data_IF_148477315641
#
_entry.id   IF_148477315641
#
_cell.length_a   1.000
_cell.length_b   1.000
_cell.length_c   1.000
_cell.angle_alpha   90.00
_cell.angle_beta   90.00
_cell.angle_gamma   90.00
#
_symmetry.space_group_name_H-M   'P 1'
#
loop_
_entity.id
_entity.type
_entity.pdbx_description
1 polymer ?
#
# COMPACT_ATOMS: atom_id res chain seq x y z
N UNK A 1 30.89 -0.34 4.86
CA UNK A 1 29.62 -0.48 5.62
C UNK A 1 29.93 -1.50 5.90
N UNK A 2 30.47 -3.14 6.38
CA UNK A 2 30.93 -3.82 6.59
C UNK A 2 31.52 -3.98 8.44
N UNK A 3 32.60 -2.87 8.45
CA UNK A 3 32.82 -2.75 9.58
C UNK A 3 32.04 -1.57 10.58
N UNK A 4 31.14 -1.02 10.10
CA UNK A 4 30.10 -0.37 10.93
C UNK A 4 28.89 -0.86 11.16
N UNK A 5 28.72 -2.19 10.37
CA UNK A 5 27.81 -2.80 10.82
C UNK A 5 28.14 -4.00 12.06
N UNK A 6 29.40 -4.38 11.64
CA UNK A 6 29.50 -4.93 12.93
C UNK A 6 29.70 -3.88 14.36
N UNK A 7 30.25 -2.98 13.91
CA UNK A 7 29.97 -2.00 15.42
C UNK A 7 29.19 -1.73 15.65
N UNK A 8 27.64 -1.90 14.93
CA UNK A 8 26.55 -1.86 15.14
C UNK A 8 25.70 -2.77 15.79
N UNK A 9 26.31 -4.00 15.67
CA UNK A 9 25.78 -5.06 16.18
C UNK A 9 26.69 -5.45 17.97
N UNK A 10 27.23 -5.00 17.72
CA UNK A 10 28.30 -5.01 19.23
C UNK A 10 27.61 -3.74 19.84
N UNK A 11 27.12 -2.65 19.40
CA UNK A 11 26.72 -1.42 20.34
C UNK A 11 25.05 -1.43 20.89
N UNK A 12 24.46 -2.42 20.09
CA UNK A 12 23.34 -2.92 20.08
C UNK A 12 22.95 -3.47 20.48
N UNK A 13 23.51 -5.06 20.59
CA UNK A 13 23.52 -6.39 21.06
C UNK A 13 22.49 -6.83 20.04
N UNK A 14 22.13 -6.37 18.89
CA UNK A 14 21.38 -7.24 18.05
C UNK A 14 22.33 -7.56 16.59
N UNK A 15 22.09 -8.83 15.49
CA UNK A 15 22.72 -9.32 14.60
C UNK A 15 22.31 -8.17 13.57
N UNK A 16 23.16 -7.33 13.60
CA UNK A 16 23.00 -6.16 11.86
C UNK A 16 24.18 -6.87 11.12
N UNK A 17 23.01 -7.16 9.99
CA UNK A 17 23.86 -8.17 8.60
C UNK A 17 23.36 -7.66 7.48
N UNK A 18 21.89 -6.78 7.49
CA UNK A 18 21.78 -6.45 6.51
C UNK A 18 21.45 -4.65 5.82
N UNK A 19 21.53 -4.25 5.16
CA UNK A 19 21.01 -2.20 5.02
C UNK A 19 19.61 -1.62 5.66
N UNK A 20 18.83 -2.76 5.84
CA UNK A 20 17.51 -2.46 6.05
C UNK A 20 17.61 -2.67 7.52
N UNK A 21 17.69 -3.32 8.47
CA UNK A 21 18.26 -3.30 9.78
C UNK A 21 19.16 -2.09 9.91
N UNK A 22 19.79 -1.94 9.18
CA UNK A 22 20.80 -0.82 9.89
C UNK A 22 20.37 0.49 9.94
N UNK A 23 19.41 0.62 9.10
CA UNK A 23 18.73 1.67 8.69
C UNK A 23 17.61 1.81 9.78
N UNK A 24 16.50 0.77 9.95
CA UNK A 24 15.96 1.13 11.57
C UNK A 24 16.39 1.43 12.36
N UNK A 25 18.07 1.22 12.59
CA UNK A 25 18.48 2.08 13.96
C UNK A 25 18.59 3.65 13.97
N UNK A 26 18.74 4.02 13.02
CA UNK A 26 18.28 5.46 13.02
C UNK A 26 17.13 5.84 12.87
N UNK A 27 15.41 5.14 13.23
CA UNK A 27 14.84 5.51 13.38
C UNK A 27 14.04 5.82 14.65
N UNK A 28 14.97 4.76 15.63
CA UNK A 28 14.79 4.35 16.68
C UNK A 28 15.18 5.97 17.31
N UNK A 29 16.78 5.98 17.46
CA UNK A 29 17.55 7.24 17.36
C UNK A 29 16.67 8.59 17.00
N UNK A 30 16.40 8.62 16.05
CA UNK A 30 15.94 10.06 15.66
C UNK A 30 14.59 10.14 16.55
N UNK A 31 13.39 9.26 16.33
CA UNK A 31 12.38 9.29 17.82
C UNK A 31 13.14 9.59 18.87
N UNK A 32 13.89 8.70 19.58
CA UNK A 32 14.42 9.80 20.58
C UNK A 32 15.58 11.04 20.74
N UNK A 33 15.53 11.33 20.04
CA UNK A 33 16.01 12.47 20.18
C UNK A 33 14.86 13.58 19.59
N UNK A 34 13.62 13.34 19.06
CA UNK A 34 12.69 14.28 18.85
C UNK A 34 12.43 14.23 20.37
N UNK A 35 12.28 13.33 21.56
CA UNK A 35 11.32 13.44 22.65
C UNK A 35 12.32 13.46 23.59
N UNK A 36 13.65 14.00 23.06
CA UNK A 36 14.53 14.23 24.29
C UNK A 36 14.74 13.09 25.36
N UNK A 37 14.77 11.95 24.75
CA UNK A 37 15.66 10.73 25.90
C UNK A 37 16.56 10.35 25.19
N UNK A 38 17.60 9.97 26.87
CA UNK A 38 18.98 9.81 26.75
C UNK A 38 19.30 8.61 25.61
N UNK A 39 20.11 9.04 24.99
CA UNK A 39 21.13 8.38 23.94
C UNK A 39 22.41 7.49 24.95
N UNK A 40 23.07 7.18 23.91
CA UNK A 40 24.36 6.44 24.44
C UNK A 40 24.75 7.24 23.82
N UNK A 41 26.18 7.29 24.08
CA UNK A 41 27.59 8.09 23.45
C UNK A 41 27.91 7.99 22.02
N UNK A 42 27.93 6.84 22.24
CA UNK A 42 27.88 5.66 19.76
C UNK A 42 26.77 7.15 19.47
N UNK A 43 26.11 7.21 19.58
CA UNK A 43 24.83 7.29 19.17
C UNK A 43 25.20 8.78 18.32
N UNK A 44 25.72 9.52 19.22
CA UNK A 44 26.34 10.84 19.37
C UNK A 44 27.42 10.81 18.40
N UNK A 45 28.22 10.28 18.70
CA UNK A 45 29.20 10.41 17.79
C UNK A 45 29.54 9.67 16.24
N UNK A 46 28.46 8.94 15.84
CA UNK A 46 27.67 8.07 15.00
C UNK A 46 26.83 8.82 14.04
N UNK A 47 26.13 9.73 14.64
CA UNK A 47 24.79 10.40 13.90
C UNK A 47 24.37 10.76 12.32
N UNK A 48 25.88 11.20 12.39
CA UNK A 48 25.66 11.75 10.93
C UNK A 48 25.71 10.10 9.67
N UNK A 49 26.41 8.62 10.57
CA UNK A 49 26.93 7.80 9.76
C UNK A 49 25.29 6.79 9.79
N UNK A 50 24.39 7.02 10.74
CA UNK A 50 23.16 6.48 11.04
C UNK A 50 22.39 7.19 10.03
N UNK A 51 22.64 8.67 9.65
CA UNK A 51 21.59 9.18 8.80
C UNK A 51 22.01 8.61 6.93
N UNK A 52 23.20 9.20 7.26
CA UNK A 52 23.19 8.71 6.11
C UNK A 52 23.04 6.96 5.44
N UNK A 53 23.42 6.09 6.54
CA UNK A 53 22.63 4.55 6.27
C UNK A 53 20.94 4.95 5.89
N UNK A 54 20.27 5.43 6.73
CA UNK A 54 18.64 5.32 6.51
C UNK A 54 18.78 6.46 5.39
N UNK A 55 19.42 7.00 5.03
CA UNK A 55 18.81 7.71 3.34
C UNK A 55 19.43 6.39 2.35
N UNK A 56 20.49 5.79 2.47
CA UNK A 56 20.62 4.87 1.15
C UNK A 56 19.68 3.46 1.61
N UNK A 57 19.09 3.22 2.16
CA UNK A 57 17.81 2.20 2.77
C UNK A 57 16.97 2.82 2.15
N UNK A 58 16.16 4.29 2.00
CA UNK A 58 15.45 4.23 1.06
C UNK A 58 15.69 4.40 -0.70
N UNK A 59 17.17 4.65 -1.17
CA UNK A 59 17.70 4.65 -2.40
C UNK A 59 17.11 2.86 -3.10
N UNK A 60 18.11 2.19 -1.96
CA UNK A 60 17.99 1.06 -2.20
C UNK A 60 16.88 -0.07 -2.26
N UNK A 61 15.58 0.42 -1.63
CA UNK A 61 14.16 0.05 -1.72
C UNK A 61 13.89 0.09 -3.29
N UNK A 62 13.77 1.00 -4.21
CA UNK A 62 13.88 1.19 -4.90
C UNK A 62 14.60 1.53 -6.15
N UNK A 63 16.13 1.13 -6.32
CA UNK A 63 17.15 1.94 -7.17
C UNK A 63 17.10 1.12 -8.46
N UNK A 64 16.47 0.40 -8.81
CA UNK A 64 16.01 -0.38 -10.22
C UNK A 64 15.13 -0.05 -10.90
N UNK A 65 15.12 -0.18 -12.20
CA UNK A 65 13.62 0.19 -12.77
C UNK A 65 12.54 -0.71 -12.53
N UNK A 66 13.15 -2.21 -12.11
CA UNK A 66 12.23 -3.36 -12.04
C UNK A 66 11.33 -3.65 -10.68
N UNK A 67 12.32 -2.68 -9.73
CA UNK A 67 12.11 -2.39 -8.33
C UNK A 67 10.96 -1.36 -8.03
N UNK A 68 11.44 -0.41 -9.01
CA UNK A 68 10.34 0.90 -8.84
C UNK A 68 9.28 0.43 -9.69
N UNK A 69 9.54 -0.44 -10.65
CA UNK A 69 8.10 -1.07 -11.12
C UNK A 69 6.74 -1.55 -10.63
N UNK A 70 7.24 -2.58 -9.66
CA UNK A 70 6.75 -3.50 -8.68
C UNK A 70 6.61 -2.80 -7.43
N UNK A 71 7.16 -1.97 -6.98
CA UNK A 71 7.00 -0.94 -5.37
C UNK A 71 5.90 0.36 -5.75
N UNK A 72 6.44 1.08 -6.30
CA UNK A 72 5.34 2.91 -6.84
C UNK A 72 4.53 2.43 -8.38
N UNK A 73 4.98 1.23 -8.76
CA UNK A 73 4.48 1.10 -10.12
C UNK A 73 3.08 1.37 -10.63
N UNK A 74 2.15 0.10 -9.38
CA UNK A 74 0.66 0.71 -9.33
C UNK A 74 0.18 1.72 -8.79
N UNK A 75 0.62 2.12 -8.12
CA UNK A 75 0.37 3.99 -7.35
C UNK A 75 0.34 4.70 -8.51
N UNK A 76 1.55 4.82 -9.46
CA UNK A 76 1.93 5.93 -10.49
C UNK A 76 0.90 5.27 -11.58
N UNK A 77 0.84 4.04 -12.04
CA UNK A 77 0.11 4.08 -12.68
C UNK A 77 -1.42 4.28 -12.63
N UNK A 78 -2.04 4.23 -11.65
CA UNK A 78 -3.07 4.89 -11.18
C UNK A 78 -3.68 6.01 -11.15
N UNK A 79 -2.35 6.84 -10.55
CA UNK A 79 -2.63 8.23 -10.75
C UNK A 79 -2.52 9.00 -12.50
N UNK A 80 -1.50 8.51 -12.83
CA UNK A 80 -1.32 8.80 -14.26
C UNK A 80 -3.06 8.41 -15.01
N UNK A 81 -3.59 6.98 -14.28
CA UNK A 81 -4.95 6.93 -15.02
C UNK A 81 -6.06 7.89 -14.70
N UNK A 82 -6.01 8.55 -13.37
CA UNK A 82 -6.91 9.54 -13.21
C UNK A 82 -6.67 10.47 -14.11
N UNK A 83 -5.56 11.03 -14.04
CA UNK A 83 -5.17 12.34 -15.30
C UNK A 83 -5.62 12.27 -16.25
N UNK A 84 -5.38 11.12 -16.83
CA UNK A 84 -6.10 10.79 -18.65
C UNK A 84 -7.36 10.60 -18.12
N UNK A 85 -8.09 10.17 -17.50
CA UNK A 85 -9.45 9.83 -17.40
C UNK A 85 -10.17 11.42 -17.28
N UNK A 86 -9.48 12.08 -16.81
CA UNK A 86 -10.33 13.54 -16.68
C UNK A 86 -9.83 14.64 -18.07
N UNK A 87 -8.63 13.82 -19.33
CA UNK A 87 -8.74 14.42 -20.40
C UNK A 87 -9.70 13.94 -21.33
N UNK A 88 -10.43 12.62 -20.89
CA UNK A 88 -11.41 11.92 -22.27
C UNK A 88 -12.79 12.60 -21.30
N UNK A 89 -12.84 12.86 -19.95
CA UNK A 89 -14.30 12.82 -19.75
C UNK A 89 -14.18 13.65 -18.46
N UNK A 90 -14.81 14.83 -18.67
CA UNK A 90 -15.49 15.58 -17.27
C UNK A 90 -15.72 14.82 -16.14
N UNK A 91 -14.73 14.93 -14.59
CA UNK A 91 -14.68 14.34 -13.49
C UNK A 91 -15.44 15.04 -12.35
N UNK A 92 -16.16 14.70 -11.60
CA UNK A 92 -16.68 15.82 -10.41
C UNK A 92 -15.70 15.25 -9.32
N UNK A 93 -14.61 14.66 -9.54
CA UNK A 93 -13.41 13.63 -8.44
C UNK A 93 -12.25 15.37 -8.49
N UNK A 94 -11.94 15.95 -7.82
CA UNK A 94 -10.76 16.74 -8.14
C UNK A 94 -9.98 16.90 -7.22
N UNK A 95 -9.59 15.84 -6.33
CA UNK A 95 -9.00 15.79 -5.51
C UNK A 95 -8.32 13.99 -4.97
N UNK A 96 -7.68 13.10 -5.35
CA UNK A 96 -6.97 11.88 -4.69
C UNK A 96 -6.62 12.05 -3.44
N UNK A 97 -6.24 11.37 -2.64
CA UNK A 97 -5.68 11.41 -1.71
C UNK A 97 -5.14 10.03 -0.87
N UNK A 98 -3.92 9.97 -1.13
CA UNK A 98 -3.20 8.84 -0.94
C UNK A 98 -2.72 8.42 0.47
N UNK A 99 -3.00 8.31 1.37
CA UNK A 99 -2.47 8.07 2.68
C UNK A 99 -1.21 6.72 2.57
N UNK A 100 0.34 6.96 3.25
CA UNK A 100 1.23 5.97 2.95
C UNK A 100 2.41 6.12 3.81
N UNK A 101 3.36 5.31 3.95
CA UNK A 101 4.72 5.10 4.13
C UNK A 101 5.49 6.35 3.41
N UNK A 102 6.83 6.20 4.28
CA UNK A 102 7.95 7.30 3.68
C UNK A 102 8.55 6.46 2.29
N UNK A 103 8.52 5.18 2.95
CA UNK A 103 9.05 4.20 1.51
C UNK A 103 8.43 4.34 0.29
N UNK A 104 6.94 4.37 0.42
CA UNK A 104 6.26 4.58 -1.00
C UNK A 104 6.33 5.63 -1.53
N UNK A 105 6.62 6.72 -0.74
CA UNK A 105 7.19 8.90 -1.32
C UNK A 105 8.39 8.32 -2.18
N UNK A 106 9.19 8.11 -1.30
CA UNK A 106 10.35 8.15 -1.99
C UNK A 106 10.92 6.61 -2.86
N UNK A 107 10.31 5.65 -2.93
CA UNK A 107 9.81 4.76 -4.21
C UNK A 107 9.13 5.63 -5.13
N UNK A 108 8.01 6.26 -5.42
CA UNK A 108 7.46 7.18 -5.86
C UNK A 108 8.02 8.46 -6.63
N UNK A 109 8.97 8.95 -5.77
CA UNK A 109 10.14 10.20 -6.32
C UNK A 109 11.23 9.62 -7.03
N UNK A 110 11.39 8.28 -6.63
CA UNK A 110 12.54 7.61 -7.38
C UNK A 110 11.82 6.95 -9.11
N UNK A 111 10.80 6.48 -8.78
CA UNK A 111 10.00 6.51 -10.35
C UNK A 111 9.59 7.58 -11.27
N UNK A 112 9.67 8.39 -10.33
CA UNK A 112 9.29 10.27 -11.43
C UNK A 112 11.22 10.84 -11.65
N UNK A 113 12.20 9.96 -11.22
CA UNK A 113 13.31 10.13 -11.37
C UNK A 113 13.64 11.82 -10.42
N UNK A 114 13.32 11.90 -8.97
CA UNK A 114 12.90 13.41 -8.62
C UNK A 114 13.41 13.24 -7.04
N UNK A 115 13.87 12.02 -6.43
CA UNK A 115 14.16 11.56 -5.52
C UNK A 115 15.80 12.47 -5.13
N UNK A 116 15.50 12.61 -3.85
CA UNK A 116 16.76 13.62 -3.72
C UNK A 116 17.79 12.81 -2.85
N UNK A 117 17.53 11.42 -3.17
CA UNK A 117 18.56 10.93 -1.46
C UNK A 117 18.39 10.80 -0.42
N UNK A 118 17.37 11.25 0.04
CA UNK A 118 17.19 11.89 1.19
C UNK A 118 15.83 10.86 1.93
N UNK A 119 15.94 10.55 3.22
CA UNK A 119 14.51 10.10 3.62
C UNK A 119 13.58 10.67 4.02
N UNK A 120 12.17 10.58 3.45
CA UNK A 120 11.32 11.62 3.58
C UNK A 120 10.74 11.83 4.89
N UNK A 121 10.74 13.27 5.33
CA UNK A 121 10.48 13.21 6.32
C UNK A 121 8.80 12.89 6.91
N UNK A 122 8.55 13.62 8.50
CA UNK A 122 7.13 13.12 8.85
C UNK A 122 6.53 14.54 8.33
N UNK A 123 5.48 13.84 7.51
CA UNK A 123 4.57 14.60 7.09
C UNK A 123 5.03 15.42 5.70
N UNK A 124 6.17 14.46 4.97
CA UNK A 124 6.18 15.06 3.33
C UNK A 124 5.05 14.70 2.49
N UNK A 125 5.32 15.08 1.74
CA UNK A 125 3.49 15.27 1.01
C UNK A 125 4.06 15.60 -0.79
N UNK A 126 3.62 14.40 -1.69
CA UNK A 126 3.54 14.49 -3.11
C UNK A 126 2.58 15.06 -3.65
N UNK A 127 2.70 16.21 -4.51
CA UNK A 127 1.29 16.59 -5.05
C UNK A 127 1.65 16.76 -6.33
N UNK A 128 0.54 16.17 -7.42
CA UNK A 128 0.97 15.86 -8.84
C UNK A 128 -0.52 16.21 -9.15
N UNK A 129 -0.28 17.62 -9.81
CA UNK A 129 -1.43 18.45 -10.57
C UNK A 129 -1.55 18.41 -11.99
N UNK A 130 -2.65 18.03 -12.36
CA UNK A 130 -2.66 17.64 -13.80
C UNK A 130 -3.61 19.57 -14.41
N UNK A 131 -3.12 20.02 -14.96
CA UNK A 131 -3.55 21.50 -15.94
C UNK A 131 -3.60 21.78 -17.12
N UNK A 132 -5.13 21.98 -17.18
CA UNK A 132 -5.23 22.79 -18.98
C UNK A 132 -4.77 24.04 -19.14
N UNK A 133 -4.16 24.05 -20.60
CA UNK A 133 -3.90 25.23 -21.21
C UNK A 133 -5.49 25.78 -21.61
N UNK A 134 -5.64 27.06 -21.68
CA UNK A 134 -7.09 27.46 -21.39
C UNK A 134 -6.76 27.92 -22.93
N UNK A 135 -6.15 27.86 -23.60
CA UNK A 135 -6.01 28.76 -25.25
C UNK A 135 -5.92 27.27 -26.02
N UNK A 136 -4.93 26.31 -25.80
CA UNK A 136 -4.83 24.93 -26.44
C UNK A 136 -5.44 24.28 -26.06
N UNK A 137 -5.77 23.92 -25.22
CA UNK A 137 -6.76 22.15 -24.43
C UNK A 137 -5.57 21.49 -24.50
N UNK A 138 -4.51 22.16 -24.26
CA UNK A 138 -3.01 20.98 -24.28
C UNK A 138 -3.23 20.40 -22.13
N UNK A 139 -2.79 19.43 -21.83
CA UNK A 139 -2.60 19.12 -20.19
C UNK A 139 -0.91 19.09 -20.19
N UNK A 140 -0.95 19.34 -18.91
CA UNK A 140 0.75 19.18 -18.48
C UNK A 140 0.47 18.84 -16.76
N UNK A 141 1.74 18.27 -16.20
CA UNK A 141 1.34 17.63 -15.06
C UNK A 141 2.92 18.65 -14.72
N UNK A 142 2.19 18.34 -13.08
CA UNK A 142 2.93 19.67 -12.26
C UNK A 142 3.42 18.99 -11.15
N UNK A 143 4.62 18.63 -10.58
CA UNK A 143 4.67 17.78 -9.20
C UNK A 143 5.70 18.71 -8.39
N UNK A 144 5.06 18.63 -6.98
CA UNK A 144 4.98 19.80 -5.77
C UNK A 144 5.59 18.21 -5.02
N UNK A 145 6.98 18.86 -4.18
CA UNK A 145 6.96 18.12 -2.68
C UNK A 145 7.17 19.43 -1.89
N UNK A 146 5.94 18.97 -0.51
CA UNK A 146 6.27 19.93 -0.03
C UNK A 146 7.22 19.10 1.62
N UNK A 147 7.71 19.92 2.22
CA UNK A 147 7.84 19.72 3.25
C UNK A 147 7.53 20.23 4.78
N UNK A 148 7.58 19.16 5.48
CA UNK A 148 6.53 19.40 7.03
C UNK A 148 6.91 20.40 7.61
N UNK A 149 8.48 20.82 7.54
CA UNK A 149 9.15 21.93 8.44
C UNK A 149 9.05 23.50 7.90
N UNK A 150 8.74 23.74 6.49
CA UNK A 150 8.63 24.72 5.78
C UNK A 150 6.83 25.13 5.21
N UNK A 151 6.74 24.00 5.47
CA UNK A 151 5.04 24.13 5.03
C UNK A 151 4.45 24.45 3.28
N UNK A 152 5.85 24.77 2.62
CA UNK A 152 5.78 25.40 1.32
C UNK A 152 5.83 24.35 -0.21
N UNK A 153 4.92 24.47 -0.83
CA UNK A 153 4.91 23.23 -2.04
C UNK A 153 6.17 24.29 -2.68
N UNK A 154 7.23 23.25 -2.91
CA UNK A 154 8.10 23.67 -4.00
C UNK A 154 7.88 22.89 -5.04
N UNK A 155 7.61 23.33 -6.28
CA UNK A 155 7.71 22.86 -7.55
C UNK A 155 9.02 21.95 -8.02
N UNK A 156 8.70 20.68 -8.37
CA UNK A 156 10.43 19.81 -8.94
C UNK A 156 10.22 19.41 -10.41
N UNK A 157 8.86 19.65 -11.16
CA UNK A 157 8.97 18.93 -12.11
C UNK A 157 7.44 19.77 -13.06
N UNK A 158 7.40 20.43 -13.79
CA UNK A 158 6.07 20.74 -14.70
C UNK A 158 6.60 20.66 -16.28
N UNK A 159 6.09 19.56 -16.87
CA UNK A 159 5.59 19.29 -18.49
C UNK A 159 4.48 18.39 -18.88
N UNK A 160 4.60 18.69 -20.46
CA UNK A 160 3.28 17.55 -20.99
C UNK A 160 3.07 16.63 -20.70
N UNK A 161 1.59 16.01 -20.28
CA UNK A 161 1.28 15.24 -20.02
C UNK A 161 1.49 14.03 -20.86
N UNK A 162 1.40 13.87 -22.09
CA UNK A 162 2.42 12.95 -22.77
C UNK A 162 3.59 12.71 -22.52
N UNK A 163 4.06 13.73 -22.50
CA UNK A 163 6.23 13.55 -22.16
C UNK A 163 6.29 12.80 -20.39
N UNK A 164 5.33 13.25 -19.34
CA UNK A 164 5.13 12.40 -18.22
C UNK A 164 5.00 10.98 -18.34
N UNK A 165 3.87 10.70 -18.94
CA UNK A 165 3.45 9.44 -19.30
C UNK A 165 4.63 8.50 -19.80
N UNK A 166 5.17 9.38 -20.95
CA UNK A 166 6.88 8.95 -21.57
C UNK A 166 7.95 8.68 -20.42
N UNK A 167 7.84 9.74 -19.89
CA UNK A 167 9.17 9.06 -18.76
C UNK A 167 9.16 8.00 -17.77
N UNK A 168 7.76 7.89 -17.38
CA UNK A 168 7.34 6.13 -16.48
C UNK A 168 6.79 5.31 -16.87
N UNK A 169 6.07 5.46 -18.22
CA UNK A 169 5.89 4.19 -19.01
C UNK A 169 6.41 3.19 -18.69
N UNK A 170 8.00 2.57 -19.16
CA UNK A 170 8.64 1.55 -18.78
C UNK A 170 8.59 0.92 -16.84
N UNK A 171 8.53 1.79 -15.99
CA UNK A 171 7.86 1.34 -15.03
C UNK A 171 7.01 1.24 -14.67
N UNK A 172 5.51 1.13 -15.39
CA UNK A 172 3.89 1.01 -15.35
C UNK A 172 3.58 -1.29 -15.59
N UNK A 173 3.42 -0.90 -14.41
CA UNK A 173 3.02 -2.45 -14.66
C UNK A 173 1.82 -2.49 -15.36
N UNK A 174 1.79 -3.84 -16.64
CA UNK A 174 0.72 -4.16 -17.00
C UNK A 174 -0.23 -4.95 -16.33
N UNK A 175 0.56 -6.23 -15.73
CA UNK A 175 -0.69 -7.07 -14.95
C UNK A 175 0.42 -7.55 -13.81
N UNK A 176 0.53 -6.20 -12.85
CA UNK A 176 1.20 -6.45 -11.49
C UNK A 176 1.38 -7.11 -10.64
N UNK A 177 0.09 -8.22 -10.45
CA UNK A 177 -0.36 -9.40 -10.00
C UNK A 177 0.60 -10.97 -10.69
N UNK A 178 0.40 -10.83 -11.61
CA UNK A 178 0.99 -11.94 -12.96
C UNK A 178 2.45 -11.69 -12.93
N UNK A 179 2.86 -10.08 -12.78
CA UNK A 179 4.34 -9.77 -13.13
C UNK A 179 5.12 -10.06 -11.66
N UNK A 180 4.33 -10.28 -10.69
CA UNK A 180 4.68 -10.36 -9.15
C UNK A 180 4.96 -12.64 -9.21
N UNK A 181 4.53 -13.03 -10.47
CA UNK A 181 4.36 -14.21 -9.27
C UNK A 181 3.10 -14.68 -9.04
N UNK A 182 1.98 -13.99 -8.72
CA UNK A 182 1.46 -14.44 -8.20
C UNK A 182 0.13 -15.78 -8.85
N UNK A 183 0.33 -16.53 -8.46
CA UNK A 183 -0.71 -17.80 -8.83
C UNK A 183 -1.81 -17.26 -8.63
N UNK A 184 -2.83 -17.25 -9.54
CA UNK A 184 -4.26 -17.25 -9.80
C UNK A 184 -4.55 -18.51 -8.32
N UNK A 185 -5.39 -17.84 -7.07
CA UNK A 185 -5.77 -18.60 -6.38
C UNK A 185 -6.69 -19.33 -6.81
N UNK A 186 -6.46 -21.07 -6.82
CA UNK A 186 -7.45 -21.83 -7.41
C UNK A 186 -8.22 -21.83 -8.34
N UNK A 187 -7.15 -21.91 -9.49
CA UNK A 187 -8.14 -22.63 -10.69
C UNK A 187 -8.07 -23.90 -10.61
N UNK A 188 -9.20 -24.54 -10.21
CA UNK A 188 -9.56 -25.93 -10.17
C UNK A 188 -9.72 -26.48 -11.45
N UNK A 189 -8.98 -27.11 -11.78
CA UNK A 189 -8.60 -27.80 -13.07
C UNK A 189 -10.29 -28.26 -13.49
N UNK A 190 -10.35 -28.44 -14.69
CA UNK A 190 -12.10 -28.51 -15.10
C UNK A 190 -12.48 -29.88 -14.79
N UNK A 191 -11.51 -30.91 -14.27
CA UNK A 191 -11.80 -31.98 -13.60
C UNK A 191 -12.25 -31.26 -12.19
N UNK A 192 -11.93 -30.59 -10.99
CA UNK A 192 -12.13 -30.56 -10.39
C UNK A 192 -13.46 -29.75 -9.75
N UNK A 193 -13.22 -28.51 -10.77
CA UNK A 193 -14.41 -27.71 -10.66
C UNK A 193 -15.73 -28.92 -10.88
N UNK A 194 -15.57 -29.82 -12.09
CA UNK A 194 -17.03 -30.74 -12.17
C UNK A 194 -17.08 -31.29 -10.56
N UNK A 195 -15.96 -32.08 -10.40
CA UNK A 195 -15.65 -32.95 -9.18
C UNK A 195 -16.52 -32.32 -7.80
N UNK A 196 -15.91 -30.56 -7.68
CA UNK A 196 -16.93 -29.64 -6.45
C UNK A 196 -18.23 -29.22 -6.69
N UNK A 197 -18.46 -29.19 -8.42
CA UNK A 197 -19.97 -28.52 -8.43
C UNK A 197 -21.01 -29.90 -8.00
N UNK A 198 -20.08 -31.49 -8.56
CA UNK A 198 -21.40 -32.59 -8.02
C UNK A 198 -21.22 -32.50 -6.36
N UNK A 199 -19.94 -32.13 -5.39
CA UNK A 199 -20.29 -32.46 -4.14
C UNK A 199 -21.48 -31.46 -4.05
N UNK A 200 -20.92 -30.23 -3.92
CA UNK A 200 -22.14 -29.03 -3.19
C UNK A 200 -23.32 -29.54 -3.87
N UNK A 201 -23.68 -29.79 -5.18
CA UNK A 201 -25.51 -30.53 -5.39
C UNK A 201 -25.81 -31.58 -4.43
N UNK A 202 -24.58 -32.50 -4.38
CA UNK A 202 -25.29 -33.72 -3.45
C UNK A 202 -25.31 -32.99 -1.99
N UNK A 203 -24.85 -32.36 -1.37
CA UNK A 203 -25.05 -32.10 -0.47
C UNK A 203 -25.70 -31.04 -0.04
N UNK A 204 -26.33 -29.52 -1.20
CA UNK A 204 -28.23 -29.18 -1.18
C UNK A 204 -29.30 -30.27 -1.67
N UNK A 205 -28.87 -31.34 -2.12
CA UNK A 205 -29.83 -32.23 -2.53
C UNK A 205 -30.33 -32.72 -1.09
N UNK A 206 -29.01 -33.74 -0.21
CA UNK A 206 -29.00 -33.52 1.41
C UNK A 206 -29.88 -32.62 2.14
N UNK A 207 -29.18 -31.90 2.02
CA UNK A 207 -30.00 -30.65 3.50
C UNK A 207 -31.42 -30.21 3.02
N UNK A 208 -32.06 -30.72 1.34
CA UNK A 208 -33.12 -30.03 0.92
C UNK A 208 -34.27 -31.36 1.88
N UNK A 209 -33.57 -33.14 1.60
CA UNK A 209 -34.22 -34.20 1.72
C UNK A 209 -34.40 -33.93 3.53
N UNK A 210 -32.97 -33.51 4.03
CA UNK A 210 -33.43 -33.59 5.72
C UNK A 210 -34.18 -31.96 6.08
N UNK A 211 -34.79 -31.12 5.44
CA UNK A 211 -35.68 -30.19 5.51
C UNK A 211 -36.90 -30.76 5.51
N UNK A 212 -37.51 -31.33 4.15
CA UNK A 212 -38.42 -32.38 3.48
C UNK A 212 -38.77 -33.26 5.04
N UNK A 213 -37.86 -33.79 5.11
CA UNK A 213 -38.05 -34.66 6.60
C UNK A 213 -38.51 -34.32 8.04
N UNK A 214 -37.27 -32.93 7.94
CA UNK A 214 -37.66 -32.07 9.25
C UNK A 214 -39.27 -31.60 9.52
N UNK A 215 -39.71 -31.51 7.96
CA UNK A 215 -41.24 -30.40 7.91
C UNK A 215 -41.91 -31.46 7.97
N UNK A 216 -41.55 -33.35 7.39
CA UNK A 216 -42.51 -33.46 7.98
C UNK A 216 -42.88 -34.22 9.08
N UNK A 217 -41.54 -34.49 9.73
CA UNK A 217 -41.77 -34.91 11.53
C UNK A 217 -42.23 -33.76 12.26
N UNK A 218 -42.07 -32.14 11.57
CA UNK A 218 -42.76 -31.29 12.48
C UNK A 218 -44.39 -31.31 12.30
N UNK A 219 -44.87 -31.81 11.19
CA UNK A 219 -46.08 -32.01 10.52
C UNK A 219 -46.57 -32.94 11.15
N UNK A 220 -46.12 -34.17 11.65
CA UNK A 220 -46.68 -35.02 12.34
C UNK A 220 -46.48 -34.80 13.83
N UNK A 221 -45.31 -34.00 14.25
CA UNK A 221 -45.79 -33.64 15.51
C UNK A 221 -46.75 -32.37 16.09
N UNK A 222 -47.14 -31.62 14.59
CA UNK A 222 -48.04 -30.57 15.27
C UNK A 222 -48.97 -31.41 14.97
N UNK A 223 -49.57 -32.50 14.94
CA UNK A 223 -50.70 -33.22 14.93
C UNK A 223 -51.02 -33.60 16.70
N UNK A 224 -49.77 -33.00 17.64
CA UNK A 224 -49.86 -32.71 19.18
C UNK A 224 -49.39 -31.89 19.75
N UNK A 225 -50.53 -30.86 20.15
CA UNK A 225 -50.51 -30.00 21.24
C UNK A 225 -49.62 -28.48 20.85
N UNK A 226 -50.15 -27.05 20.27
CA UNK A 226 -49.84 -25.98 20.40
C UNK A 226 -49.29 -25.57 21.47
N UNK A 227 -48.32 -24.77 21.69
CA UNK A 227 -47.86 -23.09 22.31
C UNK A 227 -47.28 -22.96 21.86
N UNK A 228 -47.20 -21.87 20.88
CA UNK A 228 -46.03 -20.91 20.34
C UNK A 228 -45.03 -19.69 21.77
N UNK A 229 -44.16 -20.02 21.55
CA UNK A 229 -43.17 -19.11 22.07
C UNK A 229 -42.40 -18.00 21.40
N UNK A 230 -42.99 -16.80 21.44
CA UNK A 230 -42.11 -15.55 21.03
C UNK A 230 -41.02 -15.18 21.29
N UNK A 231 -39.56 -15.27 20.82
CA UNK A 231 -38.61 -14.24 21.59
C UNK A 231 -38.51 -13.20 21.28
N UNK A 232 -38.20 -12.44 21.96
CA UNK A 232 -37.90 -10.64 21.59
C UNK A 232 -36.28 -10.54 22.60
N UNK A 233 -35.34 -10.21 22.09
CA UNK A 233 -34.14 -10.03 22.67
C UNK A 233 -34.36 -8.61 23.64
N UNK A 234 -33.65 -8.54 24.46
CA UNK A 234 -33.62 -7.68 25.96
C UNK A 234 -32.65 -5.98 24.88
N UNK A 235 -33.20 -5.00 25.07
CA UNK A 235 -32.37 -4.02 24.73
C UNK A 235 -31.35 -3.16 25.60
N UNK A 236 -30.30 -4.29 25.94
CA UNK A 236 -28.57 -4.22 26.95
C UNK A 236 -27.86 -4.66 26.05
N UNK A 237 -27.58 -4.88 24.73
CA UNK A 237 -26.83 -5.24 23.90
C UNK A 237 -25.83 -4.36 23.01
N UNK A 238 -25.99 -3.12 23.66
CA UNK A 238 -25.13 -2.13 23.19
C UNK A 238 -24.45 -1.20 23.75
N UNK A 239 -23.23 -1.27 24.01
CA UNK A 239 -21.81 -1.20 24.54
C UNK A 239 -20.99 -2.64 24.58
N UNK A 240 -19.68 -2.38 23.41
CA UNK A 240 -18.73 -1.49 23.23
C UNK A 240 -17.93 -1.91 21.81
#
# INVERSE_FOLDING_TARGET
>A
YADFYRNLSVWTGANITDWDTAGSIYDCVMIERLYGLPQPQWVTDHFDELEYQQDQSFEWYSKTPQLQRFRAGPLAKQILGNMQEVTKEPTDVRVHMYSTHDTEIASLLNLYGLFDQKSPSYGATVIVELWQDVAFSNYSVKVLRLNYLDMTPREVLHLPLPDFADRIASKLPSDWEKECGRKNAFILDGRDGQLFAMAVASWATLAFLCLISCCYCVCIRDSSNKKTIMYQPLPTETIS
#
